data_IF_837767372580
#
_entry.id   IF_837767372580
#
_cell.length_a   1.000
_cell.length_b   1.000
_cell.length_c   1.000
_cell.angle_alpha   90.00
_cell.angle_beta   90.00
_cell.angle_gamma   90.00
#
_symmetry.space_group_name_H-M   'P 1'
#
loop_
_entity.id
_entity.type
_entity.pdbx_description
1 polymer ?
#
# COMPACT_ATOMS: atom_id res chain seq x y z
N UNK A 1 -0.36 -13.64 -21.57
CA UNK A 1 0.25 -13.79 -20.59
C UNK A 1 -0.86 -12.98 -19.86
N UNK A 2 -1.61 -13.86 -18.95
CA UNK A 2 -2.63 -13.31 -18.16
C UNK A 2 -2.58 -12.38 -17.69
N UNK A 3 -3.09 -10.94 -17.46
CA UNK A 3 -2.78 -9.73 -16.79
C UNK A 3 -3.38 -10.56 -15.57
N UNK A 4 -2.56 -10.17 -14.39
CA UNK A 4 -2.62 -10.92 -13.17
C UNK A 4 -3.69 -9.86 -13.06
N UNK A 5 -5.14 -10.10 -12.39
CA UNK A 5 -5.81 -9.78 -11.59
C UNK A 5 -5.75 -8.95 -10.72
N UNK A 6 -4.71 -7.98 -10.57
CA UNK A 6 -4.60 -7.11 -9.47
C UNK A 6 -5.61 -7.01 -8.57
N UNK A 7 -6.11 -8.50 -7.53
CA UNK A 7 -6.72 -8.36 -6.78
C UNK A 7 -7.11 -7.07 -5.83
N UNK A 8 -8.34 -6.26 -5.89
CA UNK A 8 -9.03 -5.19 -5.48
C UNK A 8 -9.05 -5.53 -3.59
N UNK A 9 -7.92 -5.77 -3.16
CA UNK A 9 -8.50 -5.59 -2.09
C UNK A 9 -7.65 -4.20 -1.31
N UNK A 10 -8.32 -4.31 0.05
CA UNK A 10 -7.45 -3.01 0.75
C UNK A 10 -6.19 -3.25 0.90
N UNK A 11 -5.41 -4.26 1.12
CA UNK A 11 -4.55 -4.59 1.58
C UNK A 11 -3.50 -4.08 -0.04
N UNK A 12 -3.76 -4.73 -0.94
CA UNK A 12 -3.06 -4.30 -2.53
C UNK A 12 -3.20 -2.92 -2.65
N UNK A 13 -4.26 -2.16 -2.59
CA UNK A 13 -4.30 -0.90 -2.22
C UNK A 13 -3.24 -0.61 -1.83
N UNK A 14 -3.56 -0.81 -0.26
CA UNK A 14 -2.53 0.07 0.88
C UNK A 14 -1.31 0.03 0.18
N UNK A 15 -0.56 -1.15 0.00
CA UNK A 15 0.79 -1.36 -0.64
C UNK A 15 1.37 -0.44 -1.60
N UNK A 16 0.13 -0.50 -2.84
CA UNK A 16 0.62 0.58 -3.90
C UNK A 16 0.38 1.83 -3.96
N UNK A 17 -0.20 2.35 -2.83
CA UNK A 17 -0.30 3.82 -2.47
C UNK A 17 0.79 3.93 -1.79
N UNK A 18 1.56 3.37 -0.89
CA UNK A 18 2.90 3.68 0.29
C UNK A 18 4.15 3.38 -1.44
N UNK A 19 3.89 2.56 -1.99
CA UNK A 19 5.34 2.56 -2.58
C UNK A 19 4.85 3.90 -4.07
N UNK A 20 4.00 3.96 -4.54
CA UNK A 20 3.58 5.42 -5.54
C UNK A 20 4.12 6.18 -5.31
N UNK A 21 3.47 6.93 -3.93
CA UNK A 21 3.41 7.91 -3.23
C UNK A 21 3.94 8.16 -2.00
N UNK A 22 4.61 7.65 -1.08
CA UNK A 22 5.82 7.63 -0.18
C UNK A 22 7.30 7.78 -0.72
N UNK A 23 7.79 8.74 -0.08
CA UNK A 23 9.36 8.94 -0.60
C UNK A 23 9.17 7.91 0.47
N UNK A 24 11.33 7.36 0.57
CA UNK A 24 12.07 6.40 1.00
C UNK A 24 11.69 6.59 2.53
N UNK A 25 12.10 8.36 3.31
CA UNK A 25 12.12 8.68 4.47
C UNK A 25 10.39 8.52 4.90
N UNK A 26 9.88 8.72 3.87
CA UNK A 26 8.31 8.45 4.59
C UNK A 26 7.75 7.13 4.85
N UNK A 27 8.01 5.87 4.31
CA UNK A 27 8.34 5.13 4.29
C UNK A 27 8.50 4.30 5.57
N UNK A 28 10.44 4.84 5.91
CA UNK A 28 10.92 4.09 7.20
C UNK A 28 10.05 4.94 8.19
N UNK A 29 9.41 5.86 8.32
CA UNK A 29 8.64 6.69 9.44
C UNK A 29 7.60 6.17 9.02
N UNK A 30 6.66 6.26 8.83
CA UNK A 30 5.12 6.17 8.73
C UNK A 30 4.55 4.81 7.99
N UNK A 31 5.53 3.53 6.94
CA UNK A 31 4.96 2.94 6.32
C UNK A 31 4.09 1.85 7.24
N UNK A 32 4.62 1.16 8.43
CA UNK A 32 3.94 -0.02 8.89
C UNK A 32 2.90 0.40 9.75
N UNK A 33 3.05 1.58 10.13
CA UNK A 33 1.33 2.74 10.59
C UNK A 33 0.13 2.73 9.83
N UNK A 34 0.71 3.00 8.99
CA UNK A 34 0.00 2.98 7.18
C UNK A 34 -0.69 1.60 7.02
N UNK A 35 -0.07 0.84 7.08
CA UNK A 35 -0.46 -0.31 6.60
C UNK A 35 -1.54 -1.20 7.71
N UNK A 36 -1.03 -0.86 8.95
CA UNK A 36 -2.07 -1.23 10.03
C UNK A 36 -3.54 -0.47 10.15
N UNK A 37 -3.61 0.95 9.32
CA UNK A 37 -4.63 1.20 9.04
C UNK A 37 -5.93 0.19 8.54
N UNK A 38 -7.24 0.64 9.26
CA UNK A 38 -8.64 -0.28 9.36
C UNK A 38 -9.47 0.58 8.36
N UNK A 39 -10.33 0.26 7.61
CA UNK A 39 -11.46 1.50 7.66
C UNK A 39 -12.26 1.04 8.85
N UNK A 40 -13.08 2.56 8.98
CA UNK A 40 -14.14 2.40 9.94
C UNK A 40 -15.60 2.29 9.40
#
# INVERSE_FOLDING_TARGET
MEAAYEEFTWDNFKWKFLSKYFSETARERYGEEFLKLTQG
#
